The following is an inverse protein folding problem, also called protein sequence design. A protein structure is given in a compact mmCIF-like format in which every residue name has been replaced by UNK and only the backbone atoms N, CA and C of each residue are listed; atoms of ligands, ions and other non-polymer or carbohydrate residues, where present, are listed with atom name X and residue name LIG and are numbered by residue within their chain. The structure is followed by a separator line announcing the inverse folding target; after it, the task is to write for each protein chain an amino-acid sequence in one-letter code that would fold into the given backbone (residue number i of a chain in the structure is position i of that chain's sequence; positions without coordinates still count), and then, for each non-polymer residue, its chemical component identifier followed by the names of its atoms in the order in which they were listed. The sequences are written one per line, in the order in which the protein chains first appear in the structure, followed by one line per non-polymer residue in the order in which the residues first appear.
data_IF_089188983052
#
_entry.id   IF_089188983052
#
_cell.length_a   1.000
_cell.length_b   1.000
_cell.length_c   1.000
_cell.angle_alpha   90.00
_cell.angle_beta   90.00
_cell.angle_gamma   90.00
#
_symmetry.space_group_name_H-M   'P 1'
#
loop_
_entity.id
_entity.type
_entity.pdbx_description
1 polymer ?
#
# COMPACT_ATOMS: atom_id res chain seq x y z
N UNK A 1 12.83 -28.62 -82.52
CA UNK A 1 12.43 -28.71 -80.90
C UNK A 1 13.09 -28.04 -80.04
N UNK A 2 12.30 -27.35 -79.22
CA UNK A 2 12.76 -26.13 -78.30
C UNK A 2 12.22 -26.86 -77.04
N UNK A 3 13.12 -27.71 -76.17
CA UNK A 3 12.58 -27.68 -74.76
C UNK A 3 12.60 -26.57 -73.42
N UNK A 4 11.60 -26.15 -73.04
CA UNK A 4 11.95 -25.44 -72.09
C UNK A 4 11.87 -25.82 -70.71
N UNK A 5 12.50 -26.00 -70.15
CA UNK A 5 13.11 -25.80 -68.98
C UNK A 5 12.35 -24.76 -67.75
N UNK A 6 10.59 -25.05 -66.62
CA UNK A 6 10.44 -24.38 -65.86
C UNK A 6 11.43 -24.53 -64.64
N UNK A 7 11.90 -23.89 -64.14
CA UNK A 7 12.75 -23.73 -62.81
C UNK A 7 11.47 -23.32 -61.60
N UNK A 8 10.92 -23.89 -60.95
CA UNK A 8 10.33 -24.28 -59.47
C UNK A 8 11.28 -23.28 -58.80
N UNK A 9 10.71 -22.48 -58.03
CA UNK A 9 11.31 -21.64 -57.13
C UNK A 9 10.48 -22.11 -55.76
N UNK A 10 11.05 -23.07 -55.15
CA UNK A 10 10.53 -23.00 -53.73
C UNK A 10 10.78 -22.15 -52.71
N UNK A 11 9.72 -21.77 -52.22
CA UNK A 11 9.44 -20.46 -51.39
C UNK A 11 9.49 -21.32 -50.01
N UNK A 12 10.84 -21.01 -49.33
CA UNK A 12 10.64 -21.52 -47.68
C UNK A 12 10.11 -20.37 -47.10
N UNK A 13 8.83 -20.65 -46.38
CA UNK A 13 8.18 -20.15 -45.32
C UNK A 13 9.42 -20.04 -43.99
N UNK A 14 9.73 -19.06 -43.48
CA UNK A 14 9.99 -19.09 -42.41
C UNK A 14 8.91 -18.79 -40.89
N UNK A 15 8.42 -19.87 -40.49
CA UNK A 15 7.78 -18.91 -39.36
C UNK A 15 8.10 -19.11 -38.08
N UNK A 16 8.06 -17.36 -37.80
CA UNK A 16 9.10 -16.36 -36.94
C UNK A 16 7.53 -16.74 -35.56
N UNK A 17 7.72 -17.74 -34.76
CA UNK A 17 7.36 -17.74 -33.29
C UNK A 17 7.18 -16.78 -32.72
N UNK A 18 6.46 -16.28 -32.34
CA UNK A 18 5.95 -15.26 -31.76
C UNK A 18 5.74 -15.45 -30.18
N UNK A 19 6.53 -15.33 -29.42
CA UNK A 19 6.69 -15.18 -27.82
C UNK A 19 5.71 -14.64 -27.10
N UNK A 20 4.67 -14.64 -26.74
CA UNK A 20 3.83 -14.25 -26.05
C UNK A 20 4.44 -14.15 -24.56
N UNK A 21 5.48 -13.10 -24.46
CA UNK A 21 5.69 -13.26 -22.98
C UNK A 21 4.56 -12.35 -22.00
N UNK A 22 4.17 -13.27 -21.11
CA UNK A 22 3.70 -13.39 -20.14
C UNK A 22 4.28 -11.98 -18.87
N UNK A 23 3.82 -10.69 -19.22
CA UNK A 23 4.31 -10.01 -18.14
C UNK A 23 3.11 -10.14 -16.58
N UNK A 24 4.25 -10.59 -15.87
CA UNK A 24 4.27 -10.68 -14.82
C UNK A 24 3.38 -9.69 -14.23
N UNK A 25 2.16 -9.25 -13.87
CA UNK A 25 1.22 -8.03 -13.25
C UNK A 25 1.97 -7.81 -11.94
N UNK A 26 2.86 -6.23 -12.12
CA UNK A 26 3.37 -6.15 -10.89
C UNK A 26 2.16 -5.84 -9.58
N UNK A 27 2.78 -5.70 -8.40
CA UNK A 27 1.79 -5.42 -7.40
C UNK A 27 1.18 -4.15 -7.56
N UNK A 28 -0.06 -4.38 -7.78
CA UNK A 28 -0.82 -2.87 -8.38
C UNK A 28 -0.87 -2.12 -6.95
N UNK A 29 -0.73 -0.86 -6.63
CA UNK A 29 -0.83 0.01 -4.84
C UNK A 29 -2.35 -0.20 -4.72
N UNK A 30 -2.71 -0.75 -3.71
CA UNK A 30 -3.92 -0.72 -2.99
C UNK A 30 -4.59 0.79 -3.28
N UNK A 31 -6.30 0.45 -3.73
CA UNK A 31 -6.78 1.81 -3.65
C UNK A 31 -6.80 2.36 -2.67
N UNK A 32 -7.40 3.79 -2.54
CA UNK A 32 -7.13 4.83 -1.54
C UNK A 32 -8.37 4.58 -0.56
N UNK A 33 -8.40 4.03 0.46
CA UNK A 33 -9.65 3.98 1.22
C UNK A 33 -10.27 5.37 1.85
N UNK A 34 -11.31 6.38 0.91
CA UNK A 34 -11.66 7.16 1.30
C UNK A 34 -12.68 7.46 2.65
N UNK A 35 -12.05 7.35 4.07
CA UNK A 35 -12.62 7.89 5.14
C UNK A 35 -13.97 8.51 5.20
N UNK A 36 -14.82 7.19 5.59
CA UNK A 36 -16.46 8.34 5.94
C UNK A 36 -16.27 9.18 6.55
N UNK A 37 -17.36 10.54 6.39
CA UNK A 37 -17.50 11.33 7.37
C UNK A 37 -18.86 11.11 8.48
N UNK A 38 -18.90 10.50 9.64
CA UNK A 38 -20.03 10.27 10.20
C UNK A 38 -20.80 11.73 10.26
N UNK A 39 -22.30 11.82 10.89
CA UNK A 39 -23.27 12.49 11.18
C UNK A 39 -22.92 13.71 11.88
N UNK A 40 -21.99 13.22 13.38
CA UNK A 40 -21.27 13.85 14.62
C UNK A 40 -19.75 14.73 13.85
N UNK A 41 -19.37 14.74 12.20
CA UNK A 41 -18.53 15.43 11.91
C UNK A 41 -17.03 14.68 11.94
N UNK A 42 -16.79 12.97 12.66
CA UNK A 42 -15.87 12.69 12.83
C UNK A 42 -15.98 11.59 11.83
N UNK A 43 -14.61 11.63 11.08
CA UNK A 43 -13.94 10.78 10.05
C UNK A 43 -13.74 9.19 10.65
N UNK A 44 -14.22 7.98 10.81
CA UNK A 44 -13.81 6.72 11.38
C UNK A 44 -13.65 5.62 10.48
N UNK A 45 -12.33 5.16 10.59
CA UNK A 45 -11.90 3.69 10.15
C UNK A 45 -11.24 2.90 10.47
N UNK A 46 -11.14 1.72 10.48
CA UNK A 46 -10.05 0.62 11.13
C UNK A 46 -9.52 0.30 10.22
N UNK A 47 -8.23 -0.09 10.94
CA UNK A 47 -7.10 0.03 9.99
C UNK A 47 -6.58 -1.69 10.73
N UNK A 48 -6.40 -2.65 10.08
CA UNK A 48 -5.91 -3.61 10.17
C UNK A 48 -4.35 -3.52 10.17
N UNK A 49 -3.35 -4.17 11.31
CA UNK A 49 -1.92 -4.33 11.61
C UNK A 49 -1.57 -6.12 11.38
N UNK A 50 -1.16 -6.77 10.33
CA UNK A 50 -0.93 -8.08 9.86
C UNK A 50 0.66 -7.48 9.74
N UNK A 51 1.31 -8.71 9.60
CA UNK A 51 2.77 -9.48 9.21
C UNK A 51 3.00 -8.51 8.03
N UNK A 52 3.94 -7.35 8.77
CA UNK A 52 4.39 -6.02 7.72
C UNK A 52 3.51 -5.46 6.71
N UNK A 53 2.09 -5.20 7.34
CA UNK A 53 1.06 -4.85 6.31
C UNK A 53 0.03 -3.67 6.99
N UNK A 54 -0.87 -2.70 6.59
CA UNK A 54 -1.75 -2.00 7.36
C UNK A 54 -2.68 -2.35 6.09
N UNK A 55 -3.87 -2.51 6.33
CA UNK A 55 -5.26 -2.70 5.68
C UNK A 55 -6.60 -1.86 6.36
N UNK A 56 -6.95 -0.90 5.56
CA UNK A 56 -6.03 -0.26 4.25
C UNK A 56 -5.08 0.53 4.28
N UNK A 57 -4.14 0.55 3.18
CA UNK A 57 -2.65 1.38 3.81
C UNK A 57 -2.54 2.57 3.16
N UNK A 58 -3.83 3.01 2.57
CA UNK A 58 -3.71 4.22 1.72
C UNK A 58 -4.97 4.83 2.16
N UNK A 59 -5.14 6.14 3.16
CA UNK A 59 -6.35 6.49 3.77
C UNK A 59 -6.34 7.66 3.13
N UNK A 60 -7.88 8.32 2.79
CA UNK A 60 -7.94 9.90 2.11
C UNK A 60 -9.05 10.21 3.50
N UNK A 61 -8.79 11.45 3.77
CA UNK A 61 -9.38 12.16 4.55
C UNK A 61 -9.60 13.69 4.73
N UNK A 62 -10.37 14.16 5.42
CA UNK A 62 -10.63 15.73 4.99
C UNK A 62 -9.86 16.44 6.17
N UNK A 63 -9.00 17.50 5.62
CA UNK A 63 -8.30 18.69 6.45
C UNK A 63 -9.54 19.51 7.67
N UNK A 64 -9.04 19.72 8.99
CA UNK A 64 -9.76 19.92 10.20
C UNK A 64 -10.96 19.72 10.45
N UNK A 65 -11.29 18.42 9.91
CA UNK A 65 -12.20 17.34 10.60
C UNK A 65 -11.44 16.26 11.45
N UNK A 66 -12.23 15.92 12.94
CA UNK A 66 -11.30 14.57 13.80
C UNK A 66 -11.47 13.31 12.82
N UNK A 67 -10.14 12.50 13.54
CA UNK A 67 -10.37 11.71 12.79
C UNK A 67 -10.32 10.46 13.79
N UNK A 68 -10.99 9.36 13.67
CA UNK A 68 -10.66 8.26 15.15
C UNK A 68 -10.69 6.62 14.18
N UNK A 69 -9.61 6.67 14.38
CA UNK A 69 -8.97 5.50 13.66
C UNK A 69 -8.87 4.26 15.00
N UNK A 70 -9.79 3.15 14.79
CA UNK A 70 -9.47 1.51 15.58
C UNK A 70 -8.05 1.24 14.92
N UNK A 71 -7.17 0.69 15.66
CA UNK A 71 -5.80 0.01 15.15
C UNK A 71 -5.92 -1.32 15.78
N UNK A 72 -6.30 -2.75 14.97
CA UNK A 72 -6.36 -3.71 15.46
C UNK A 72 -5.19 -4.62 14.64
N UNK A 73 -4.43 -5.30 15.19
CA UNK A 73 -3.24 -6.17 15.51
C UNK A 73 -3.67 -7.18 15.36
N UNK A 74 -3.63 -7.79 14.40
CA UNK A 74 -4.57 -9.62 14.17
C UNK A 74 -2.89 -10.64 14.23
N UNK A 75 -1.90 -10.05 14.59
CA UNK A 75 -0.97 -10.81 14.77
C UNK A 75 -0.54 -11.50 16.40
N UNK A 76 -0.26 -13.06 16.67
CA UNK A 76 -0.32 -13.03 17.42
C UNK A 76 1.01 -13.29 18.70
N UNK A 77 2.17 -12.92 17.88
CA UNK A 77 3.47 -12.30 19.12
C UNK A 77 4.54 -11.03 18.52
N UNK A 78 3.98 -10.96 17.06
CA UNK A 78 4.37 -9.56 16.78
C UNK A 78 3.77 -8.26 16.82
N UNK A 79 4.75 -7.59 17.47
CA UNK A 79 3.94 -5.99 18.05
C UNK A 79 4.21 -5.18 16.96
N UNK A 80 3.30 -4.43 16.77
CA UNK A 80 3.28 -3.07 15.85
C UNK A 80 2.89 -1.65 16.20
N UNK A 81 3.37 -0.94 15.55
CA UNK A 81 2.97 0.65 15.93
C UNK A 81 2.48 1.27 14.20
N UNK A 82 1.72 2.54 14.78
CA UNK A 82 1.57 2.98 13.90
C UNK A 82 1.89 4.61 13.97
N UNK A 83 2.72 5.15 13.15
CA UNK A 83 3.44 6.04 13.33
C UNK A 83 3.32 7.08 12.23
N UNK A 84 2.56 8.60 12.42
CA UNK A 84 2.20 9.56 11.44
C UNK A 84 3.39 10.52 11.99
N UNK A 85 4.38 10.98 10.72
CA UNK A 85 5.20 12.26 11.40
C UNK A 85 5.22 12.94 10.29
N UNK A 86 4.85 14.28 9.85
CA UNK A 86 5.10 15.43 9.47
C UNK A 86 6.55 16.23 9.26
N UNK A 87 7.38 15.81 9.03
CA UNK A 87 8.65 17.10 9.22
C UNK A 87 8.49 18.31 9.29
N UNK A 88 7.23 19.11 8.83
CA UNK A 88 7.23 20.13 9.34
C UNK A 88 6.12 20.43 10.53
N UNK A 89 6.05 19.25 11.19
CA UNK A 89 5.47 19.05 12.56
C UNK A 89 3.96 19.86 12.72
N UNK A 90 3.47 19.46 11.75
CA UNK A 90 1.72 19.83 11.57
C UNK A 90 0.94 18.89 11.79
N UNK A 91 1.83 17.26 11.93
CA UNK A 91 1.01 16.35 12.08
C UNK A 91 1.85 15.05 12.79
N UNK A 92 1.63 14.77 13.92
CA UNK A 92 2.48 13.47 14.54
C UNK A 92 1.49 12.48 15.40
N UNK A 93 1.74 11.49 14.88
CA UNK A 93 0.69 10.28 15.74
C UNK A 93 2.26 9.20 15.70
N UNK A 94 1.91 8.94 17.19
CA UNK A 94 2.85 7.47 17.33
C UNK A 94 2.02 6.67 18.49
N UNK A 95 1.43 5.65 18.09
CA UNK A 95 0.70 4.31 18.52
C UNK A 95 1.39 3.13 18.68
N UNK A 96 1.82 2.66 19.77
CA UNK A 96 2.29 1.16 20.46
C UNK A 96 0.74 0.18 19.76
N UNK A 97 0.85 -1.06 19.02
CA UNK A 97 -0.09 -1.78 19.50
C UNK A 97 0.04 -2.88 19.33
N UNK A 98 0.17 -3.83 20.57
CA UNK A 98 0.68 -5.26 21.00
C UNK A 98 -0.12 -5.98 20.34
N UNK A 99 0.36 -7.27 19.82
CA UNK A 99 0.29 -8.51 18.88
C UNK A 99 -0.94 -8.57 19.97
N UNK A 100 -2.50 -8.83 18.86
CA UNK A 100 -3.65 -9.28 19.41
C UNK A 100 -4.93 -8.60 19.76
N UNK A 101 -3.92 -7.20 20.16
CA UNK A 101 -5.01 -6.07 20.45
C UNK A 101 -5.24 -4.93 19.93
N UNK A 102 -6.05 -4.29 20.17
CA UNK A 102 -7.13 -2.99 19.16
C UNK A 102 -6.77 -1.69 20.31
N UNK A 103 -6.44 -0.84 19.64
CA UNK A 103 -6.32 0.27 20.61
C UNK A 103 -6.86 1.70 19.20
N UNK A 104 -7.68 2.58 19.80
CA UNK A 104 -8.56 3.80 19.20
C UNK A 104 -7.57 5.29 19.31
N UNK A 105 -7.42 5.60 18.49
CA UNK A 105 -6.24 6.95 18.40
C UNK A 105 -7.53 7.88 17.52
N UNK A 106 -6.81 9.51 18.02
CA UNK A 106 -8.08 10.38 17.57
C UNK A 106 -6.80 11.68 16.91
N UNK A 107 -7.29 12.03 16.17
CA UNK A 107 -6.26 13.10 15.94
C UNK A 107 -7.29 14.11 14.58
N UNK A 108 -6.40 15.42 14.12
CA UNK A 108 -6.98 16.35 13.47
C UNK A 108 -6.32 16.69 12.83
N UNK A 109 -6.40 16.52 11.42
CA UNK A 109 -4.99 16.70 10.06
C UNK A 109 -5.93 18.37 9.94
N UNK A 110 -4.45 19.15 9.80
CA UNK A 110 -5.54 20.54 9.84
C UNK A 110 -4.20 21.24 8.67
N UNK A 111 -3.75 20.50 8.01
CA UNK A 111 -2.97 21.00 6.64
C UNK A 111 -2.62 19.45 5.33
N UNK A 112 -3.49 19.84 4.16
CA UNK A 112 -3.44 19.08 3.08
C UNK A 112 -2.26 18.71 2.95
N UNK A 113 -1.98 17.73 2.06
CA UNK A 113 -0.90 16.67 1.96
C UNK A 113 -0.61 14.99 1.69
N UNK A 114 0.57 14.97 1.62
CA UNK A 114 0.71 13.49 2.44
C UNK A 114 1.43 12.96 2.90
N UNK A 115 0.82 12.43 3.81
CA UNK A 115 2.21 11.72 5.20
C UNK A 115 2.31 10.25 4.99
N UNK A 116 3.62 9.87 5.25
CA UNK A 116 3.53 8.53 5.56
C UNK A 116 3.26 7.74 6.66
N UNK A 117 3.02 6.62 6.52
CA UNK A 117 2.13 6.14 7.54
C UNK A 117 3.23 4.72 7.52
N UNK A 118 3.92 4.25 8.93
CA UNK A 118 5.20 3.44 8.92
C UNK A 118 4.96 2.62 10.49
N UNK A 119 5.78 1.67 10.25
CA UNK A 119 5.81 0.64 11.76
C UNK A 119 7.66 0.02 11.93
N UNK A 120 8.10 0.71 12.61
CA UNK A 120 9.27 1.32 13.00
C UNK A 120 9.86 0.22 13.88
N UNK A 121 9.02 -0.80 14.22
CA UNK A 121 9.20 -1.87 15.22
C UNK A 121 10.43 -2.65 14.59
N UNK A 122 11.37 -3.58 15.70
CA UNK A 122 12.38 -4.08 14.76
C UNK A 122 12.63 -5.11 16.30
N UNK A 123 13.02 -6.45 15.54
CA UNK A 123 13.79 -7.21 16.86
C UNK A 123 15.51 -7.08 16.31
N UNK A 124 16.44 -6.80 16.85
CA UNK A 124 17.91 -6.57 16.55
C UNK A 124 18.07 -8.12 16.81
N UNK A 125 18.96 -8.55 15.32
CA UNK A 125 19.97 -8.05 14.08
C UNK A 125 18.97 -7.61 13.26
N UNK A 126 17.48 -8.35 13.33
CA UNK A 126 16.35 -8.02 11.84
C UNK A 126 16.13 -6.42 11.53
N UNK A 127 16.25 -6.41 10.06
CA UNK A 127 15.53 -4.99 9.73
C UNK A 127 13.93 -5.02 10.18
N UNK A 128 14.00 -3.44 9.95
CA UNK A 128 12.39 -3.08 10.92
C UNK A 128 11.53 -3.20 10.25
N UNK A 129 10.05 -3.18 10.81
CA UNK A 129 9.04 -3.64 9.75
C UNK A 129 8.61 -3.02 8.72
N UNK A 130 9.08 -1.58 8.56
CA UNK A 130 9.36 -0.68 7.35
C UNK A 130 9.88 -1.45 6.58
N UNK A 131 11.23 -1.38 6.72
CA UNK A 131 12.00 -2.14 5.54
C UNK A 131 11.50 -3.13 5.08
N UNK A 132 10.53 -4.11 6.02
CA UNK A 132 9.75 -5.24 4.97
C UNK A 132 8.52 -4.72 4.37
N UNK A 133 8.33 -3.39 4.42
CA UNK A 133 7.21 -3.09 3.46
C UNK A 133 6.40 -2.88 4.23
N UNK A 134 6.05 -2.69 5.63
CA UNK A 134 5.19 -2.13 6.10
C UNK A 134 5.00 -0.82 5.99
N UNK A 135 4.51 -0.33 5.67
CA UNK A 135 4.22 1.25 5.00
C UNK A 135 2.81 1.59 4.60
N UNK A 136 2.61 2.97 4.44
CA UNK A 136 1.35 3.15 3.85
C UNK A 136 1.24 4.67 3.65
N UNK A 137 -0.15 5.32 3.59
CA UNK A 137 -0.16 6.86 3.30
C UNK A 137 -1.24 7.84 4.05
N UNK A 138 -1.07 8.66 4.65
CA UNK A 138 -2.18 9.76 4.86
C UNK A 138 -2.36 10.72 3.92
N UNK A 139 -3.51 10.57 3.42
CA UNK A 139 -3.93 11.93 2.01
C UNK A 139 -5.00 12.78 3.06
N UNK A 140 -4.69 13.80 2.94
CA UNK A 140 -5.26 14.87 3.45
C UNK A 140 -5.93 15.78 2.41
N UNK A 141 -7.04 16.23 2.23
CA UNK A 141 -7.72 17.09 0.94
C UNK A 141 -8.17 18.10 1.76
#
# INVERSE_FOLDING_TARGET
MRYFSAIGTVGLLIAIPVSMGLAADAPQPAPPFVVPVAADGVQRATVILDSYSYSPSHLVVQAGKPVELTLTSVTTITPHNFIIKDPAGSLSVEQDVSAGKTVTITFTPVQPGTFPIYCDKRLWPMPSHRDKGMEGKLEVK
#
